data_IF_386414866955
#
_entry.id   IF_386414866955
#
_cell.length_a   1.000
_cell.length_b   1.000
_cell.length_c   1.000
_cell.angle_alpha   90.00
_cell.angle_beta   90.00
_cell.angle_gamma   90.00
#
_symmetry.space_group_name_H-M   'P 1'
#
loop_
_entity.id
_entity.type
_entity.pdbx_description
1 polymer ?
#
# COMPACT_ATOMS: atom_id res chain seq x y z
N UNK A 1 -2.53 5.45 34.01
CA UNK A 1 -2.80 5.06 33.86
C UNK A 1 -2.93 4.85 33.12
N UNK A 2 -2.99 4.92 33.31
CA UNK A 2 -3.87 4.32 32.81
C UNK A 2 -3.82 3.62 32.20
N UNK A 3 -4.26 3.39 32.22
CA UNK A 3 -4.77 2.82 31.38
C UNK A 3 -5.63 2.69 31.10
N UNK A 4 -5.82 3.28 30.83
CA UNK A 4 -7.69 3.29 31.18
C UNK A 4 -7.87 3.60 30.06
N UNK A 5 -7.16 4.16 29.56
CA UNK A 5 -7.45 4.74 29.02
C UNK A 5 -8.20 3.83 28.13
N UNK A 6 -7.93 2.95 27.85
CA UNK A 6 -8.18 2.36 26.83
C UNK A 6 -9.28 1.93 26.90
N UNK A 7 -9.87 1.67 27.55
CA UNK A 7 -11.24 1.53 27.46
C UNK A 7 -11.94 1.94 26.71
N UNK A 8 -12.18 3.32 26.94
CA UNK A 8 -13.41 4.18 26.67
C UNK A 8 -13.37 4.04 25.60
N UNK A 9 -12.96 4.44 24.93
CA UNK A 9 -12.63 4.42 23.32
C UNK A 9 -13.34 2.96 22.55
N UNK A 10 -13.42 2.22 23.36
CA UNK A 10 -13.67 0.92 22.73
C UNK A 10 -14.50 0.68 21.67
N UNK A 11 -16.06 1.01 21.71
CA UNK A 11 -17.14 1.09 21.13
C UNK A 11 -17.01 1.65 19.65
N UNK A 12 -17.21 3.08 20.03
CA UNK A 12 -17.13 3.82 19.03
C UNK A 12 -15.34 3.67 17.72
N UNK A 13 -15.23 3.68 18.61
CA UNK A 13 -13.19 4.27 17.95
C UNK A 13 -13.37 2.82 16.86
N UNK A 14 -13.96 1.80 16.86
CA UNK A 14 -13.43 0.50 16.49
C UNK A 14 -13.64 1.32 15.22
N UNK A 15 -14.91 2.38 14.20
CA UNK A 15 -15.30 2.48 13.24
C UNK A 15 -14.21 3.70 12.81
N UNK A 16 -13.53 4.64 13.90
CA UNK A 16 -12.84 5.39 13.32
C UNK A 16 -11.55 5.01 13.53
N UNK A 17 -10.80 4.19 14.42
CA UNK A 17 -9.50 4.05 14.64
C UNK A 17 -8.80 3.12 13.27
N UNK A 18 -9.50 2.76 12.37
CA UNK A 18 -8.97 2.32 11.24
C UNK A 18 -8.81 3.07 10.96
N UNK A 19 -8.23 4.29 10.70
CA UNK A 19 -7.86 5.49 9.97
C UNK A 19 -6.56 6.17 10.83
N UNK A 20 -6.96 6.08 12.37
CA UNK A 20 -5.53 6.32 12.74
C UNK A 20 -4.61 5.38 13.17
N UNK A 21 -3.71 5.96 13.40
CA UNK A 21 -2.12 5.18 13.37
C UNK A 21 -0.91 5.38 12.82
N UNK A 22 -0.31 4.65 12.73
CA UNK A 22 1.03 4.63 11.70
C UNK A 22 1.04 4.02 10.44
N UNK A 23 1.53 5.26 9.53
CA UNK A 23 1.57 4.78 8.42
C UNK A 23 3.03 5.26 7.36
N UNK A 24 3.17 4.12 6.70
CA UNK A 24 4.10 4.22 5.73
C UNK A 24 4.01 4.87 4.78
N UNK A 25 4.75 5.74 4.63
CA UNK A 25 4.47 6.75 3.15
C UNK A 25 5.39 6.78 2.16
N UNK A 26 4.71 6.88 0.94
CA UNK A 26 5.78 6.31 -0.35
C UNK A 26 5.06 7.15 -1.59
N UNK A 27 5.59 7.54 -2.43
CA UNK A 27 5.33 8.26 -3.59
C UNK A 27 5.32 7.70 -4.72
N UNK A 28 4.05 7.78 -5.65
CA UNK A 28 3.43 7.25 -6.80
C UNK A 28 3.25 8.72 -7.79
N UNK A 29 3.81 8.80 -8.53
CA UNK A 29 3.92 10.01 -9.45
C UNK A 29 4.58 11.13 -8.35
N UNK A 30 3.60 11.73 -8.86
CA UNK A 30 3.71 13.22 -8.03
C UNK A 30 2.54 13.46 -6.75
N UNK A 31 2.22 11.91 -6.08
CA UNK A 31 1.42 12.28 -5.20
C UNK A 31 2.10 11.10 -3.85
N UNK A 32 2.05 11.54 -2.72
CA UNK A 32 2.41 11.08 -1.28
C UNK A 32 1.08 9.59 -1.12
N UNK A 33 1.62 8.85 -0.82
CA UNK A 33 0.35 7.68 -0.07
C UNK A 33 0.58 6.66 1.07
N UNK A 34 -0.19 6.75 1.66
CA UNK A 34 0.18 6.04 2.67
C UNK A 34 -0.50 4.53 3.00
N UNK A 35 0.07 3.76 3.61
CA UNK A 35 -0.27 2.13 3.94
C UNK A 35 -0.29 2.27 5.11
N UNK A 36 -1.04 1.45 5.80
CA UNK A 36 -0.44 1.23 7.50
C UNK A 36 0.06 0.06 7.74
N UNK A 37 1.46 0.93 8.22
CA UNK A 37 2.29 0.31 8.98
C UNK A 37 2.80 -1.11 8.89
N UNK A 38 1.90 -2.01 9.98
CA UNK A 38 1.42 -2.88 10.24
C UNK A 38 1.18 -4.04 9.27
N UNK A 39 0.84 -3.83 8.03
CA UNK A 39 0.78 -4.70 6.92
C UNK A 39 2.12 -4.60 5.53
N UNK A 40 3.09 -3.80 6.53
CA UNK A 40 4.52 -3.84 5.83
C UNK A 40 5.16 -4.68 6.53
N UNK A 41 5.60 -5.99 5.55
CA UNK A 41 6.95 -7.01 6.52
C UNK A 41 7.94 -6.12 6.12
N UNK A 42 8.43 -6.01 5.12
CA UNK A 42 9.84 -5.53 4.58
C UNK A 42 9.89 -4.45 3.52
N UNK A 43 10.76 -3.28 3.29
CA UNK A 43 11.27 -2.93 2.05
C UNK A 43 12.59 -3.55 1.37
N UNK A 44 12.61 -3.47 -0.31
CA UNK A 44 13.86 -3.77 -0.89
C UNK A 44 13.62 -3.20 -1.90
N UNK A 45 15.15 -3.20 -2.64
CA UNK A 45 15.30 -2.76 -3.70
C UNK A 45 14.11 -3.67 -5.22
N UNK A 46 14.27 -2.87 -6.15
CA UNK A 46 13.80 -3.63 -7.28
C UNK A 46 14.87 -4.69 -7.97
N UNK A 47 15.23 -5.82 -7.64
CA UNK A 47 15.91 -7.03 -8.43
C UNK A 47 15.62 -8.32 -7.82
N UNK A 48 15.94 -8.93 -8.99
CA UNK A 48 15.58 -10.39 -9.38
C UNK A 48 14.11 -10.73 -9.25
N UNK A 49 13.73 -10.37 -10.21
CA UNK A 49 12.00 -10.33 -10.51
C UNK A 49 12.13 -11.51 -11.65
N UNK A 50 11.34 -12.23 -11.76
CA UNK A 50 11.10 -13.23 -12.45
C UNK A 50 9.96 -13.55 -13.29
N UNK A 51 9.92 -12.73 -14.47
CA UNK A 51 8.41 -12.53 -15.00
C UNK A 51 7.65 -13.83 -15.48
N UNK A 52 6.41 -13.59 -15.60
CA UNK A 52 5.60 -14.52 -15.91
C UNK A 52 4.86 -14.48 -17.31
N UNK A 53 4.89 -15.29 -18.10
CA UNK A 53 4.22 -14.98 -19.14
C UNK A 53 2.77 -14.62 -19.29
N UNK A 54 2.20 -14.09 -20.52
CA UNK A 54 0.44 -14.01 -19.85
C UNK A 54 -0.17 -13.21 -19.28
N UNK A 55 0.73 -12.28 -18.10
CA UNK A 55 -0.15 -11.56 -17.01
C UNK A 55 -0.19 -10.48 -17.45
N UNK A 56 -1.21 -9.05 -16.88
CA UNK A 56 -1.11 -8.02 -17.57
C UNK A 56 -0.24 -7.33 -17.26
N UNK A 57 0.24 -6.60 -17.56
CA UNK A 57 1.50 -5.50 -17.85
C UNK A 57 2.30 -4.83 -15.94
N UNK A 58 0.84 -4.60 -15.25
CA UNK A 58 1.50 -4.01 -14.21
C UNK A 58 1.90 -5.57 -13.55
N UNK A 59 1.84 -6.26 -13.43
CA UNK A 59 2.11 -7.72 -12.81
C UNK A 59 3.99 -8.01 -13.75
N UNK A 60 4.78 -7.88 -12.33
CA UNK A 60 6.50 -7.61 -13.07
C UNK A 60 6.73 -9.02 -12.87
N UNK A 61 6.00 -9.91 -11.82
CA UNK A 61 6.37 -11.26 -11.73
C UNK A 61 6.79 -11.83 -10.85
N UNK A 62 7.31 -12.80 -10.00
CA UNK A 62 7.80 -13.07 -8.90
C UNK A 62 9.15 -12.67 -8.48
N UNK A 63 9.37 -13.02 -7.01
CA UNK A 63 10.65 -12.66 -6.15
C UNK A 63 10.53 -14.16 -5.43
N UNK A 64 11.61 -14.82 -5.02
CA UNK A 64 11.90 -16.09 -4.18
C UNK A 64 12.40 -15.22 -3.27
N UNK A 65 11.04 -15.26 -1.89
CA UNK A 65 11.72 -14.28 -0.72
C UNK A 65 11.67 -16.08 0.56
N UNK A 66 12.83 -15.69 0.59
CA UNK A 66 13.26 -17.37 1.25
C UNK A 66 12.35 -18.14 1.24
N UNK A 67 12.64 -19.00 0.32
CA UNK A 67 11.85 -19.63 -0.29
C UNK A 67 10.02 -19.60 -0.48
N UNK A 68 9.83 -18.82 -0.36
CA UNK A 68 8.48 -18.01 -0.43
C UNK A 68 7.78 -17.81 -1.88
N UNK A 69 7.16 -17.83 -2.59
CA UNK A 69 6.97 -17.08 -4.36
C UNK A 69 6.07 -16.14 -3.66
N UNK A 70 6.51 -14.93 -3.90
CA UNK A 70 5.63 -13.54 -4.24
C UNK A 70 5.18 -12.66 -4.97
N UNK A 71 4.46 -12.37 -5.46
CA UNK A 71 3.84 -11.89 -6.60
C UNK A 71 4.42 -10.40 -6.25
N UNK A 72 4.84 -9.74 -7.49
CA UNK A 72 5.32 -8.32 -7.89
C UNK A 72 4.41 -7.75 -8.92
N UNK A 73 3.76 -6.32 -8.36
CA UNK A 73 2.85 -6.11 -8.61
C UNK A 73 3.69 -4.13 -8.65
N UNK A 74 3.25 -3.61 -10.07
CA UNK A 74 3.97 -2.16 -9.80
C UNK A 74 3.30 -1.28 -10.15
N UNK A 75 2.43 -0.66 -8.98
CA UNK A 75 1.57 0.36 -8.73
C UNK A 75 1.42 1.30 -9.58
N UNK A 76 2.61 2.12 -10.32
CA UNK A 76 2.97 2.61 -11.12
C UNK A 76 1.85 2.55 -12.40
N UNK A 77 2.25 1.28 -12.88
CA UNK A 77 1.28 0.72 -14.07
C UNK A 77 0.29 0.63 -14.17
N UNK A 78 -0.22 0.00 -12.94
CA UNK A 78 -1.78 -0.29 -12.53
C UNK A 78 -2.43 0.67 -12.17
N UNK A 79 -2.02 1.86 -12.35
CA UNK A 79 -2.57 3.05 -12.06
C UNK A 79 -2.05 3.96 -13.43
N UNK A 80 -1.59 3.42 -14.11
CA UNK A 80 -1.37 4.45 -15.46
C UNK A 80 -0.57 6.00 -15.07
N UNK A 81 0.35 5.45 -14.29
CA UNK A 81 0.92 7.15 -14.17
C UNK A 81 1.65 7.86 -15.03
N UNK A 82 2.10 7.23 -16.09
CA UNK A 82 2.38 7.64 -17.30
C UNK A 82 3.82 6.60 -17.62
N UNK A 83 5.50 7.55 -18.07
CA UNK A 83 6.12 7.03 -17.99
C UNK A 83 6.88 6.16 -16.80
N UNK A 84 6.88 5.07 -16.94
CA UNK A 84 7.41 4.07 -15.45
C UNK A 84 9.15 3.95 -15.68
N UNK A 85 9.81 4.36 -14.89
CA UNK A 85 11.57 3.93 -15.00
C UNK A 85 11.87 3.32 -13.41
N UNK A 86 12.72 2.15 -13.63
CA UNK A 86 13.57 1.71 -12.65
C UNK A 86 14.84 2.36 -12.17
N UNK A 87 15.23 3.08 -11.31
CA UNK A 87 16.29 3.77 -10.82
C UNK A 87 16.83 3.36 -9.26
N UNK A 88 17.69 4.11 -8.49
CA UNK A 88 18.48 3.35 -7.18
C UNK A 88 16.98 3.75 -5.94
N UNK A 89 15.71 4.79 -6.24
CA UNK A 89 15.09 5.03 -5.39
C UNK A 89 14.09 4.03 -5.55
N UNK A 90 13.37 3.05 -6.62
CA UNK A 90 12.79 2.44 -6.78
C UNK A 90 12.81 1.36 -5.86
N UNK A 91 11.39 0.95 -5.20
CA UNK A 91 11.35 -0.07 -4.05
C UNK A 91 10.36 -0.68 -4.14
N UNK A 92 10.50 -2.18 -3.58
CA UNK A 92 9.09 -2.84 -3.42
C UNK A 92 8.78 -3.25 -2.01
N UNK A 93 8.10 -2.86 -1.70
CA UNK A 93 7.20 -3.23 -0.32
C UNK A 93 6.53 -4.21 -0.12
N UNK A 94 7.10 -5.20 0.38
CA UNK A 94 6.46 -6.63 1.02
C UNK A 94 5.72 -6.43 1.96
N UNK A 95 4.39 -6.92 1.22
CA UNK A 95 2.98 -6.71 2.33
C UNK A 95 2.67 -8.03 3.10
N UNK A 96 2.34 -8.23 3.91
CA UNK A 96 1.34 -9.46 4.35
C UNK A 96 0.64 -9.60 5.22
N UNK A 97 -0.57 -9.49 3.98
CA UNK A 97 -2.18 -9.03 3.83
C UNK A 97 -2.83 -10.77 4.49
N UNK A 98 -2.88 -10.95 5.92
CA UNK A 98 -3.37 -11.93 6.97
C UNK A 98 -2.76 -13.42 5.98
N UNK A 99 -1.52 -13.32 5.93
CA UNK A 99 -0.76 -14.44 5.23
C UNK A 99 -0.83 -14.41 4.06
N UNK A 100 -0.91 -13.50 3.27
CA UNK A 100 -0.75 -13.54 2.03
C UNK A 100 0.31 -12.09 1.51
N UNK A 101 1.14 -13.13 0.72
CA UNK A 101 2.53 -12.13 0.84
C UNK A 101 2.30 -11.90 -0.43
N UNK A 102 2.62 -10.12 -0.72
CA UNK A 102 2.77 -9.85 -2.08
C UNK A 102 3.34 -8.22 -2.16
N UNK A 103 4.53 -8.28 -2.82
CA UNK A 103 5.27 -6.96 -3.32
C UNK A 103 4.40 -5.80 -3.74
N UNK A 104 4.62 -4.68 -3.77
CA UNK A 104 3.91 -3.57 -4.84
C UNK A 104 5.53 -2.56 -4.75
N UNK A 105 5.76 -2.43 -6.67
CA UNK A 105 6.66 -1.47 -6.91
C UNK A 105 6.35 0.07 -6.42
N UNK A 106 7.25 0.90 -6.64
CA UNK A 106 6.62 2.03 -5.56
C UNK A 106 7.85 2.74 -6.25
N UNK A 107 7.69 4.66 -6.68
CA UNK A 107 9.04 5.35 -6.71
C UNK A 107 9.74 5.07 -5.51
N UNK A 108 9.55 5.60 -4.48
CA UNK A 108 10.28 5.68 -3.54
C UNK A 108 9.55 5.46 -1.72
N UNK A 109 10.18 5.25 -1.19
CA UNK A 109 9.87 5.60 0.26
C UNK A 109 9.90 6.71 0.99
N UNK A 110 9.01 7.21 2.03
CA UNK A 110 9.36 8.45 2.57
C UNK A 110 9.75 8.48 3.99
N UNK A 111 8.93 7.89 4.56
CA UNK A 111 8.99 7.98 6.18
C UNK A 111 7.93 7.39 6.85
N UNK A 112 7.70 7.14 8.05
CA UNK A 112 6.94 6.38 8.98
C UNK A 112 5.77 7.63 9.27
N UNK A 113 4.75 8.13 9.48
CA UNK A 113 3.73 8.85 10.17
C UNK A 113 2.38 8.58 10.64
N UNK A 114 2.94 8.97 11.93
CA UNK A 114 1.68 9.01 13.01
C UNK A 114 0.57 9.82 12.49
N UNK A 115 -0.69 9.40 12.79
CA UNK A 115 -2.08 9.98 12.55
C UNK A 115 -2.91 10.07 13.21
N UNK A 116 -3.61 11.04 13.68
CA UNK A 116 -4.78 10.62 14.67
C UNK A 116 -5.94 11.20 13.58
N UNK A 117 -6.85 10.83 14.56
CA UNK A 117 -8.37 10.55 13.72
C UNK A 117 -8.71 12.01 13.04
N UNK A 118 -8.41 13.47 14.02
CA UNK A 118 -8.46 14.18 13.85
C UNK A 118 -7.64 15.11 12.39
N UNK A 119 -6.59 14.32 11.71
CA UNK A 119 -6.17 14.79 10.58
C UNK A 119 -6.65 13.93 9.48
N UNK A 120 -7.23 13.31 9.68
CA UNK A 120 -7.71 11.87 8.30
C UNK A 120 -9.42 12.81 8.23
N UNK A 121 -9.46 12.85 6.77
CA UNK A 121 -10.64 13.23 6.32
C UNK A 121 -11.30 12.81 5.28
N UNK A 122 -12.53 12.61 4.50
CA UNK A 122 -13.22 12.27 3.97
C UNK A 122 -12.73 12.32 2.41
N UNK A 123 -12.50 11.65 1.72
CA UNK A 123 -11.92 11.71 -0.16
C UNK A 123 -13.28 12.37 -0.79
N UNK A 124 -13.07 13.48 -1.15
CA UNK A 124 -14.29 13.60 -2.15
C UNK A 124 -13.55 13.33 -3.37
N UNK A 125 -14.52 13.11 -4.48
CA UNK A 125 -14.68 12.57 -5.82
C UNK A 125 -13.41 13.59 -6.03
N UNK A 126 -12.32 12.56 -7.70
CA UNK A 126 -11.41 13.07 -8.38
C UNK A 126 -10.25 13.76 -7.72
N UNK A 127 -9.67 12.97 -6.67
CA UNK A 127 -8.75 13.44 -6.08
C UNK A 127 -7.29 12.82 -6.40
N UNK A 128 -7.30 11.62 -7.20
CA UNK A 128 -5.96 11.12 -7.22
C UNK A 128 -6.43 9.88 -8.52
N UNK A 129 -5.46 9.28 -8.97
CA UNK A 129 -5.16 8.38 -9.75
C UNK A 129 -5.95 7.16 -9.55
N UNK A 130 -6.33 7.04 -7.99
CA UNK A 130 -6.41 5.27 -7.60
C UNK A 130 -8.09 5.58 -7.23
N UNK A 131 -8.46 4.76 -7.63
CA UNK A 131 -10.07 4.55 -7.46
C UNK A 131 -10.84 4.86 -5.94
N UNK A 132 -11.55 5.48 -5.89
CA UNK A 132 -11.93 6.01 -4.51
C UNK A 132 -12.20 5.09 -3.77
N UNK A 133 -12.52 3.78 -4.26
CA UNK A 133 -13.26 2.86 -3.48
C UNK A 133 -11.76 2.41 -2.70
N UNK A 134 -10.53 2.53 -3.13
CA UNK A 134 -9.65 1.71 -2.73
C UNK A 134 -8.59 2.77 -0.83
N UNK A 135 -9.65 4.19 -1.07
CA UNK A 135 -8.81 5.09 -0.47
C UNK A 135 -9.91 5.38 0.87
N UNK A 136 -8.77 5.00 2.32
CA UNK A 136 -9.09 5.11 3.50
C UNK A 136 -9.62 6.49 3.51
N UNK A 137 -8.97 7.59 3.26
CA UNK A 137 -9.18 9.14 3.56
C UNK A 137 -8.05 9.63 3.27
N UNK A 138 -7.86 10.97 3.68
CA UNK A 138 -6.92 12.28 2.99
C UNK A 138 -6.21 12.69 4.28
N UNK A 139 -5.01 12.74 4.58
CA UNK A 139 -4.60 13.48 5.63
C UNK A 139 -3.29 14.65 5.50
N UNK A 140 -3.63 15.54 5.92
CA UNK A 140 -2.87 16.23 5.66
C UNK A 140 -1.65 16.79 7.03
N UNK A 141 -0.36 16.63 6.17
CA UNK A 141 0.60 16.35 6.99
C UNK A 141 1.81 17.42 6.59
N UNK A 142 1.95 18.05 7.64
CA UNK A 142 2.78 19.38 7.08
C UNK A 142 2.68 19.73 5.62
N UNK A 143 1.99 20.11 5.52
CA UNK A 143 0.87 21.28 4.49
C UNK A 143 1.24 20.04 2.99
N UNK A 144 1.57 18.79 3.25
CA UNK A 144 1.30 17.73 2.29
C UNK A 144 0.40 17.32 2.41
N UNK A 145 -0.77 17.02 1.17
CA UNK A 145 -1.52 15.53 0.86
C UNK A 145 -0.95 14.33 1.22
N UNK A 146 -1.34 13.54 2.14
CA UNK A 146 -1.54 12.17 1.95
C UNK A 146 -2.44 11.42 1.87
N UNK A 147 -2.57 10.39 0.81
CA UNK A 147 -3.95 9.57 0.60
C UNK A 147 -3.20 8.51 1.10
N UNK A 148 -4.40 7.88 2.12
CA UNK A 148 -4.68 6.42 2.59
C UNK A 148 -5.17 5.60 1.85
N UNK A 149 -4.27 4.66 1.64
CA UNK A 149 -4.81 3.31 0.66
C UNK A 149 -5.41 2.04 1.22
N UNK A 150 -6.68 1.78 1.43
CA UNK A 150 -6.98 0.57 1.71
C UNK A 150 -6.21 -0.79 1.20
N UNK A 151 -4.83 -0.85 1.43
CA UNK A 151 -4.23 -2.29 0.81
C UNK A 151 -4.75 -3.48 0.15
N UNK A 152 -5.51 -3.69 1.50
CA UNK A 152 -6.20 -5.04 1.37
C UNK A 152 -7.11 -4.95 0.73
N UNK A 153 -8.43 -4.44 -0.02
CA UNK A 153 -9.55 -3.74 -1.05
C UNK A 153 -8.67 -3.73 -1.81
N UNK A 154 -7.56 -3.30 -1.90
CA UNK A 154 -6.78 -2.86 -3.81
C UNK A 154 -6.34 -4.37 -4.05
N UNK A 155 -5.78 -5.22 -2.97
CA UNK A 155 -5.48 -6.66 -3.80
C UNK A 155 -6.21 -7.55 -3.79
N UNK A 156 -7.44 -7.32 -2.91
CA UNK A 156 -8.47 -8.43 -3.45
C UNK A 156 -9.57 -7.71 -5.09
N UNK A 157 -8.86 -6.70 -5.29
CA UNK A 157 -10.14 -6.48 -6.37
C UNK A 157 -9.66 -7.55 -7.63
N UNK A 158 -10.80 -7.68 -8.63
CA UNK A 158 -10.61 -8.31 -9.97
C UNK A 158 -9.31 -8.87 -10.55
N UNK A 159 -8.63 -7.47 -10.93
CA UNK A 159 -7.73 -7.54 -11.70
C UNK A 159 -6.59 -8.10 -10.86
N UNK A 160 -6.74 -7.99 -9.66
CA UNK A 160 -5.47 -8.32 -9.04
C UNK A 160 -5.58 -9.97 -8.57
N UNK A 161 -6.54 -10.55 -8.57
CA UNK A 161 -6.90 -11.83 -8.14
C UNK A 161 -6.06 -12.80 -8.66
N UNK A 162 -5.41 -12.77 -9.94
CA UNK A 162 -4.52 -13.35 -10.59
C UNK A 162 -3.40 -13.83 -10.05
N UNK A 163 -2.99 -13.24 -9.08
CA UNK A 163 -1.93 -13.07 -8.42
C UNK A 163 -1.75 -14.12 -7.66
N UNK A 164 -3.35 -14.64 -7.06
CA UNK A 164 -3.49 -15.77 -6.11
C UNK A 164 -2.46 -16.78 -6.79
N UNK A 165 -2.96 -17.02 -8.08
CA UNK A 165 -2.37 -18.67 -8.93
C UNK A 165 -1.23 -18.13 -8.72
N UNK A 166 -0.61 -16.91 -8.82
CA UNK A 166 1.03 -17.61 -9.15
C UNK A 166 1.71 -17.64 -7.53
N UNK A 167 1.05 -17.11 -6.67
CA UNK A 167 1.44 -17.37 -5.30
C UNK A 167 1.73 -19.14 -4.62
N UNK A 168 0.70 -19.97 -5.42
CA UNK A 168 0.72 -20.78 -4.64
C UNK A 168 1.84 -22.03 -5.35
N UNK A 169 2.25 -22.36 -4.84
CA UNK A 169 2.88 -23.61 -4.54
C UNK A 169 3.96 -23.59 -4.05
#
# INVERSE_FOLDING_TARGET
MSMHYQTAASGNAATQDKAAGEYLTFVLGNEEYGIEILKVQEIRGYDNVTKIANTPDFIKGVVNLRGRIVPIVDLRIKFKLGKVEYDEFTVVIILNLNGRVVGIVVDGVSDVTALQESQIRDVPDLVSSIDTRYILGLASVDEHMLILVDIERLMKSEEMALMDSMAVN
#
